data_IF_955368004388
#
_entry.id   IF_955368004388
#
_cell.length_a   1.000
_cell.length_b   1.000
_cell.length_c   1.000
_cell.angle_alpha   90.00
_cell.angle_beta   90.00
_cell.angle_gamma   90.00
#
_symmetry.space_group_name_H-M   'P 1'
#
loop_
_entity.id
_entity.type
_entity.pdbx_description
1 polymer ?
#
# COMPACT_ATOMS: atom_id res chain seq x y z
N UNK A 1 -70.78 43.94 32.43
CA UNK A 1 -70.80 42.49 31.99
C UNK A 1 -69.28 42.88 30.98
N UNK A 2 -68.15 42.72 31.06
CA UNK A 2 -67.05 42.51 30.01
C UNK A 2 -66.32 41.03 30.16
N UNK A 3 -66.45 40.77 29.13
CA UNK A 3 -65.71 39.02 28.79
C UNK A 3 -64.27 39.34 28.52
N UNK A 4 -63.79 38.45 29.63
CA UNK A 4 -62.28 38.41 29.05
C UNK A 4 -62.14 37.44 28.22
N UNK A 5 -61.09 37.62 27.13
CA UNK A 5 -61.20 36.53 26.26
C UNK A 5 -59.48 36.42 26.31
N UNK A 6 -59.35 34.98 26.90
CA UNK A 6 -58.15 34.45 27.37
C UNK A 6 -57.13 34.22 25.72
N UNK A 7 -56.58 34.84 24.70
CA UNK A 7 -55.92 34.71 23.64
C UNK A 7 -54.81 33.52 24.16
N UNK A 8 -54.39 32.74 23.59
CA UNK A 8 -54.01 31.41 23.86
C UNK A 8 -53.09 31.57 22.28
N UNK A 9 -52.02 32.32 22.79
CA UNK A 9 -50.94 31.56 21.58
C UNK A 9 -50.24 30.76 21.91
N UNK A 10 -50.44 30.21 20.18
CA UNK A 10 -49.52 28.15 20.05
C UNK A 10 -47.97 28.62 20.25
N UNK A 11 -47.35 28.44 21.47
CA UNK A 11 -45.91 28.80 21.33
C UNK A 11 -45.49 27.52 20.05
N UNK A 12 -45.35 27.31 19.03
CA UNK A 12 -44.78 26.61 18.20
C UNK A 12 -43.28 26.08 18.54
N UNK A 13 -43.29 25.18 19.25
CA UNK A 13 -41.59 25.25 19.77
C UNK A 13 -40.90 24.49 18.18
N UNK A 14 -40.62 25.20 17.91
CA UNK A 14 -39.40 24.81 16.68
C UNK A 14 -38.35 24.05 17.73
N UNK A 15 -38.36 22.31 17.72
CA UNK A 15 -36.65 22.05 18.18
C UNK A 15 -35.80 22.51 17.28
N UNK A 16 -34.71 22.51 18.16
CA UNK A 16 -33.25 23.01 17.35
C UNK A 16 -33.14 22.35 16.42
N UNK A 17 -33.56 20.32 16.43
CA UNK A 17 -33.10 19.30 16.08
C UNK A 17 -33.73 19.37 14.22
N UNK A 18 -34.91 20.42 14.33
CA UNK A 18 -35.44 20.33 12.75
C UNK A 18 -34.51 21.63 12.02
N UNK A 19 -34.43 22.28 12.40
CA UNK A 19 -32.93 22.97 11.92
C UNK A 19 -31.98 22.93 11.23
N UNK A 20 -31.45 21.15 11.92
CA UNK A 20 -30.50 20.87 11.76
C UNK A 20 -30.44 20.23 9.79
N UNK A 21 -30.18 20.64 8.85
CA UNK A 21 -30.15 20.44 7.77
C UNK A 21 -29.34 18.46 7.51
N UNK A 22 -29.59 17.89 6.47
CA UNK A 22 -28.98 16.78 6.16
C UNK A 22 -27.30 16.76 6.49
N UNK A 23 -27.04 15.98 7.60
CA UNK A 23 -25.47 16.31 7.64
C UNK A 23 -24.71 16.04 6.38
N UNK A 24 -23.27 17.18 6.33
CA UNK A 24 -22.80 17.10 5.61
C UNK A 24 -21.68 16.23 5.29
N UNK A 25 -21.50 15.29 4.21
CA UNK A 25 -20.61 14.16 4.41
C UNK A 25 -19.26 15.10 3.82
N UNK A 26 -17.78 14.67 4.99
CA UNK A 26 -16.90 15.44 4.37
C UNK A 26 -16.15 15.03 2.99
N UNK A 27 -16.05 15.81 1.99
CA UNK A 27 -15.45 15.71 0.87
C UNK A 27 -13.86 14.79 0.78
N UNK A 28 -13.96 13.88 -0.03
CA UNK A 28 -12.95 13.16 -0.31
C UNK A 28 -11.46 14.29 -0.10
N UNK A 29 -10.37 13.78 0.34
CA UNK A 29 -8.92 14.37 0.09
C UNK A 29 -8.48 14.22 -1.28
N UNK A 30 -8.82 12.75 -1.67
CA UNK A 30 -7.88 12.35 -2.98
C UNK A 30 -9.31 12.24 -3.78
N UNK A 31 -8.60 12.39 -5.33
CA UNK A 31 -9.57 11.94 -6.20
C UNK A 31 -9.75 10.60 -6.69
N UNK A 32 -10.90 10.06 -6.99
CA UNK A 32 -11.39 8.76 -7.20
C UNK A 32 -11.89 7.97 -6.01
N UNK A 33 -11.55 8.34 -5.06
CA UNK A 33 -12.60 7.98 -3.53
C UNK A 33 -14.02 8.58 -3.60
N UNK A 34 -14.56 7.41 -3.36
CA UNK A 34 -16.16 7.30 -3.18
C UNK A 34 -16.55 6.93 -2.10
N UNK A 35 -17.98 7.13 -1.93
CA UNK A 35 -18.46 7.22 -0.28
C UNK A 35 -19.93 6.70 -0.82
N UNK A 36 -20.00 5.62 -0.27
CA UNK A 36 -21.70 5.07 0.24
C UNK A 36 -22.27 5.25 1.15
N UNK A 37 -23.62 5.35 1.45
CA UNK A 37 -23.77 5.05 3.04
C UNK A 37 -24.80 4.25 2.82
N UNK A 38 -25.00 2.68 3.80
CA UNK A 38 -25.31 2.25 3.58
C UNK A 38 -26.94 2.37 4.73
N UNK A 39 -27.53 1.76 3.91
CA UNK A 39 -29.05 2.19 3.47
C UNK A 39 -29.96 1.75 5.42
N UNK A 40 -30.55 2.94 5.74
CA UNK A 40 -30.59 3.13 7.12
C UNK A 40 -29.87 2.86 8.46
N UNK A 41 -28.68 3.32 7.98
CA UNK A 41 -27.45 3.04 9.38
C UNK A 41 -26.97 4.64 9.14
N UNK A 42 -26.34 4.86 10.49
CA UNK A 42 -25.13 6.22 10.02
C UNK A 42 -23.65 5.63 9.98
N UNK A 43 -23.45 4.64 8.79
CA UNK A 43 -22.53 4.10 8.35
C UNK A 43 -22.04 4.42 7.21
N UNK A 44 -21.13 4.65 6.32
CA UNK A 44 -20.82 4.75 5.48
C UNK A 44 -19.32 4.14 4.67
N UNK A 45 -19.58 3.40 3.69
CA UNK A 45 -18.23 2.87 3.12
C UNK A 45 -17.87 3.31 2.53
N UNK A 46 -16.73 3.31 2.17
CA UNK A 46 -15.36 4.25 1.71
C UNK A 46 -14.86 2.97 0.60
N UNK A 47 -14.93 3.69 -0.81
CA UNK A 47 -14.57 2.59 -2.14
C UNK A 47 -13.37 3.89 -2.72
N UNK A 48 -12.73 2.94 -3.85
CA UNK A 48 -11.69 3.39 -4.17
C UNK A 48 -11.11 2.65 -5.50
N UNK A 49 -11.46 2.67 -6.71
CA UNK A 49 -11.21 2.10 -7.91
C UNK A 49 -11.41 0.50 -7.82
N UNK A 50 -10.70 -0.38 -8.04
CA UNK A 50 -10.49 -1.91 -7.79
C UNK A 50 -10.49 -2.11 -6.15
N UNK A 51 -10.21 -1.20 -5.05
CA UNK A 51 -9.75 -1.71 -3.82
C UNK A 51 -11.06 -3.11 -3.23
N UNK A 52 -10.81 -4.11 -2.44
CA UNK A 52 -11.41 -4.67 -1.75
C UNK A 52 -11.61 -4.54 -0.88
N UNK A 53 -11.08 -3.49 -0.56
CA UNK A 53 -11.22 -3.36 1.43
C UNK A 53 -12.13 -2.46 1.54
N UNK A 54 -12.84 -2.52 2.48
CA UNK A 54 -13.87 -1.93 3.22
C UNK A 54 -13.24 -1.78 4.31
N UNK A 55 -14.03 -0.14 4.12
CA UNK A 55 -14.20 0.74 5.75
C UNK A 55 -15.10 1.32 5.90
N UNK A 56 -15.36 1.11 7.43
CA UNK A 56 -16.78 1.64 7.97
C UNK A 56 -16.48 2.47 8.65
N UNK A 57 -17.29 3.71 8.76
CA UNK A 57 -16.96 4.63 9.57
C UNK A 57 -18.47 4.83 10.68
N UNK A 58 -18.25 3.91 11.73
CA UNK A 58 -19.72 3.74 12.24
C UNK A 58 -20.41 4.87 12.86
N UNK A 59 -20.07 6.18 12.39
CA UNK A 59 -21.26 7.74 13.24
C UNK A 59 -21.26 8.47 12.04
N UNK A 60 -22.48 9.39 12.07
CA UNK A 60 -22.73 9.76 10.72
C UNK A 60 -21.88 10.86 10.68
N UNK A 61 -21.88 10.68 8.97
CA UNK A 61 -20.03 10.82 8.10
C UNK A 61 -19.27 12.21 8.69
N UNK A 62 -19.87 12.77 9.86
CA UNK A 62 -19.25 13.95 9.91
C UNK A 62 -17.91 14.26 10.68
N UNK A 63 -17.33 13.37 11.10
CA UNK A 63 -16.25 13.25 11.65
C UNK A 63 -14.85 13.18 10.85
N UNK A 64 -14.36 14.44 9.66
CA UNK A 64 -13.63 14.48 9.02
C UNK A 64 -12.57 13.59 9.11
N UNK A 65 -12.12 14.14 10.29
CA UNK A 65 -10.38 13.27 10.65
C UNK A 65 -10.55 11.31 10.63
N UNK A 66 -11.75 11.06 10.70
CA UNK A 66 -12.39 9.45 11.07
C UNK A 66 -11.97 9.24 9.71
N UNK A 67 -13.01 9.90 8.78
CA UNK A 67 -13.02 9.62 7.09
C UNK A 67 -11.81 10.03 6.20
N UNK A 68 -11.07 10.65 6.81
CA UNK A 68 -9.73 11.09 5.99
C UNK A 68 -8.88 9.94 5.97
N UNK A 69 -8.63 9.63 7.15
CA UNK A 69 -8.19 8.70 7.74
C UNK A 69 -7.87 7.06 6.89
N UNK A 70 -9.26 6.37 7.23
CA UNK A 70 -10.00 5.65 6.41
C UNK A 70 -9.40 5.42 4.78
N UNK A 71 -9.98 7.29 4.11
CA UNK A 71 -9.38 7.05 2.56
C UNK A 71 -8.17 6.61 2.61
N UNK A 72 -7.09 7.56 2.98
CA UNK A 72 -5.98 7.62 3.38
C UNK A 72 -5.31 5.96 3.02
N UNK A 73 -5.90 5.25 4.19
CA UNK A 73 -5.72 4.08 4.16
C UNK A 73 -5.60 2.75 3.03
N UNK A 74 -7.28 3.19 2.77
CA UNK A 74 -8.05 2.04 1.35
C UNK A 74 -7.44 2.57 -0.06
N UNK A 75 -6.54 4.54 -0.02
CA UNK A 75 -5.67 4.90 -1.20
C UNK A 75 -4.49 4.14 -1.00
N UNK A 76 -3.37 3.95 0.07
CA UNK A 76 -2.38 3.32 0.63
C UNK A 76 -2.18 2.06 0.14
N UNK A 77 -3.32 1.13 0.84
CA UNK A 77 -3.43 -0.38 0.45
C UNK A 77 -3.80 -0.53 -0.95
N UNK A 78 -4.47 0.28 -1.60
CA UNK A 78 -4.87 0.38 -3.19
C UNK A 78 -3.42 0.52 -4.22
N UNK A 79 -2.87 1.29 -3.64
CA UNK A 79 -1.52 1.50 -4.41
C UNK A 79 -0.55 0.83 -3.93
N UNK A 80 -0.86 0.10 -3.08
CA UNK A 80 0.72 -1.10 -2.54
C UNK A 80 0.13 -2.77 -2.81
N UNK A 81 -0.63 -3.14 -2.98
CA UNK A 81 -1.21 -4.31 -3.49
C UNK A 81 -1.77 -4.46 -5.41
N UNK A 82 -2.49 -3.60 -5.60
CA UNK A 82 -2.72 -3.52 -6.65
C UNK A 82 -2.19 -2.66 -8.16
N UNK A 83 -1.62 -1.42 -7.40
CA UNK A 83 -0.73 -0.18 -8.64
C UNK A 83 0.86 -1.13 -8.28
N UNK A 84 1.57 -1.12 -7.07
CA UNK A 84 2.77 -1.54 -7.32
C UNK A 84 3.14 -2.01 -8.33
N UNK A 85 3.80 -2.05 -9.03
CA UNK A 85 4.76 -3.17 -10.26
C UNK A 85 5.59 -4.00 -9.19
N UNK A 86 5.42 -5.23 -9.96
CA UNK A 86 6.21 -6.62 -9.26
C UNK A 86 6.90 -7.04 -10.30
N UNK A 87 8.20 -6.17 -9.91
CA UNK A 87 9.70 -6.93 -10.32
C UNK A 87 9.84 -7.87 -10.13
N UNK A 88 9.73 -8.59 -8.77
CA UNK A 88 9.72 -9.97 -8.47
C UNK A 88 8.83 -10.97 -9.74
N UNK A 89 7.55 -10.96 -9.50
CA UNK A 89 6.74 -11.74 -10.96
C UNK A 89 7.64 -11.79 -12.16
N UNK A 90 7.85 -10.41 -12.81
CA UNK A 90 8.09 -10.34 -13.69
C UNK A 90 9.44 -11.08 -14.34
N UNK A 91 10.52 -11.35 -12.93
CA UNK A 91 11.90 -11.90 -12.98
C UNK A 91 11.17 -14.02 -12.98
N UNK A 92 10.21 -13.92 -12.33
CA UNK A 92 9.77 -15.33 -12.48
C UNK A 92 9.24 -15.56 -13.78
N UNK A 93 8.32 -14.83 -14.30
CA UNK A 93 8.03 -15.02 -15.95
C UNK A 93 9.07 -15.26 -16.97
N UNK A 94 10.37 -14.99 -16.91
CA UNK A 94 11.40 -15.28 -17.69
C UNK A 94 11.43 -17.19 -17.67
N UNK A 95 11.99 -17.19 -19.25
CA UNK A 95 12.01 -18.50 -19.05
C UNK A 95 13.15 -19.51 -18.47
N UNK A 96 13.08 -20.56 -18.58
CA UNK A 96 13.71 -21.46 -17.18
C UNK A 96 15.39 -21.27 -17.85
N UNK A 97 15.59 -21.39 -18.54
CA UNK A 97 17.43 -21.06 -18.99
C UNK A 97 17.78 -19.98 -19.08
N UNK A 98 17.22 -19.08 -18.69
CA UNK A 98 17.24 -17.44 -18.26
C UNK A 98 17.80 -17.30 -17.27
N UNK A 99 16.79 -17.67 -16.32
CA UNK A 99 16.44 -17.58 -15.03
C UNK A 99 17.79 -17.80 -14.17
N UNK A 100 18.52 -18.82 -14.34
CA UNK A 100 19.91 -19.49 -13.26
C UNK A 100 21.03 -19.18 -13.64
N UNK A 101 21.17 -17.25 -13.91
CA UNK A 101 22.33 -16.68 -14.02
C UNK A 101 22.30 -15.45 -14.70
N UNK A 102 23.41 -14.77 -15.18
CA UNK A 102 23.81 -13.85 -15.50
C UNK A 102 22.69 -13.36 -17.43
N UNK A 103 22.89 -14.37 -17.94
CA UNK A 103 21.56 -14.28 -19.49
C UNK A 103 20.58 -13.74 -19.08
N UNK A 104 19.71 -14.05 -18.26
CA UNK A 104 18.56 -13.26 -17.81
C UNK A 104 18.37 -11.44 -17.94
N UNK A 105 20.00 -11.46 -17.46
CA UNK A 105 20.26 -9.75 -17.36
C UNK A 105 20.41 -9.13 -19.04
N UNK A 106 21.02 -10.14 -19.78
CA UNK A 106 21.41 -10.08 -21.44
C UNK A 106 20.62 -9.83 -22.54
N UNK A 107 18.86 -10.55 -21.97
CA UNK A 107 17.88 -10.54 -23.01
C UNK A 107 17.59 -8.90 -22.79
N UNK A 108 17.10 -8.79 -23.95
CA UNK A 108 16.41 -7.26 -24.28
C UNK A 108 15.45 -7.26 -24.05
N UNK A 109 14.59 -8.36 -24.09
CA UNK A 109 13.11 -7.84 -24.25
C UNK A 109 13.05 -7.97 -22.41
N UNK A 110 13.92 -8.80 -21.97
CA UNK A 110 13.19 -8.79 -20.47
C UNK A 110 14.18 -7.23 -19.69
N UNK A 111 15.06 -6.15 -20.20
CA UNK A 111 15.56 -5.12 -19.97
C UNK A 111 14.76 -4.53 -20.26
N UNK A 112 13.86 -4.55 -21.54
CA UNK A 112 13.03 -3.30 -22.55
C UNK A 112 11.52 -3.44 -21.42
N UNK A 113 11.62 -5.16 -21.09
CA UNK A 113 10.13 -5.10 -19.33
C UNK A 113 10.60 -4.25 -18.77
N UNK A 114 11.59 -4.68 -17.97
CA UNK A 114 12.10 -3.84 -16.98
C UNK A 114 12.06 -2.66 -16.74
N UNK A 115 12.46 -1.91 -18.08
CA UNK A 115 12.48 -0.23 -17.85
C UNK A 115 11.03 0.06 -17.82
N UNK A 116 10.08 -0.70 -18.50
CA UNK A 116 8.81 -0.37 -18.58
C UNK A 116 8.04 -0.31 -17.53
N UNK A 117 8.38 -1.51 -16.27
CA UNK A 117 8.16 -1.87 -15.45
C UNK A 117 8.63 -0.91 -14.32
N UNK A 118 9.64 -0.28 -14.13
CA UNK A 118 10.39 0.36 -13.58
C UNK A 118 9.84 2.06 -13.69
N UNK A 119 9.39 2.43 -15.36
CA UNK A 119 8.76 3.94 -15.55
C UNK A 119 6.99 4.01 -15.15
N UNK A 120 6.30 2.52 -14.84
CA UNK A 120 5.12 2.23 -13.92
C UNK A 120 5.35 2.46 -12.43
N UNK A 121 6.87 2.25 -11.91
CA UNK A 121 6.66 2.10 -10.73
C UNK A 121 7.00 3.83 -10.41
N UNK A 122 7.85 4.47 -11.05
CA UNK A 122 7.61 6.28 -10.92
C UNK A 122 6.50 6.88 -11.38
N UNK A 123 5.92 6.64 -12.07
CA UNK A 123 4.20 6.73 -12.02
C UNK A 123 3.55 6.81 -10.75
N UNK A 124 3.61 5.23 -10.45
CA UNK A 124 2.85 4.73 -9.06
C UNK A 124 3.30 6.02 -8.08
N UNK A 125 4.99 5.87 -7.54
CA UNK A 125 5.53 6.67 -6.85
C UNK A 125 5.09 8.31 -7.06
N UNK A 126 4.40 8.58 -7.76
CA UNK A 126 4.73 10.09 -8.00
C UNK A 126 3.02 10.55 -7.93
N UNK A 127 2.13 9.60 -8.04
CA UNK A 127 0.87 9.12 -7.97
C UNK A 127 0.84 9.66 -6.17
N UNK A 128 1.39 8.12 -5.50
CA UNK A 128 1.42 8.07 -4.04
C UNK A 128 1.87 9.74 -3.27
N UNK A 129 3.20 10.27 -3.63
CA UNK A 129 3.55 11.38 -3.50
C UNK A 129 2.90 13.02 -3.40
N UNK A 130 2.04 12.85 -4.38
CA UNK A 130 0.91 13.58 -4.36
C UNK A 130 -0.49 13.26 -3.79
N UNK A 131 -0.63 12.39 -3.34
CA UNK A 131 -1.42 12.23 -2.21
C UNK A 131 -1.82 13.12 -1.08
N UNK A 132 -2.77 13.61 -0.79
CA UNK A 132 -3.18 14.21 0.47
C UNK A 132 -3.74 13.31 1.90
N UNK A 133 -2.58 13.63 2.83
CA UNK A 133 -2.53 13.20 3.97
C UNK A 133 -3.30 13.44 5.12
N UNK A 134 -4.00 12.66 6.10
CA UNK A 134 -4.13 13.67 6.95
C UNK A 134 -2.60 12.76 8.38
N UNK A 135 -3.19 14.34 9.42
CA UNK A 135 -2.25 14.12 10.40
C UNK A 135 -1.76 12.99 10.95
N UNK A 136 -2.94 12.27 11.60
CA UNK A 136 -2.91 10.91 11.75
C UNK A 136 -1.51 9.71 11.33
N UNK A 137 -1.94 9.82 9.68
CA UNK A 137 -1.68 8.89 8.96
C UNK A 137 0.00 9.36 8.46
N UNK A 138 0.56 10.48 8.87
CA UNK A 138 1.89 10.62 8.64
C UNK A 138 2.91 9.65 8.58
N UNK A 139 3.17 9.13 9.64
CA UNK A 139 3.77 8.12 10.15
C UNK A 139 3.86 7.03 9.01
N UNK A 140 2.95 6.33 9.27
CA UNK A 140 1.97 5.56 7.77
C UNK A 140 2.71 5.74 6.74
N UNK A 141 2.15 7.02 6.40
CA UNK A 141 2.65 7.81 4.93
C UNK A 141 4.17 7.47 4.65
N UNK A 142 4.91 8.16 5.16
CA UNK A 142 6.69 8.41 5.20
C UNK A 142 7.01 6.76 5.55
N UNK A 143 6.69 5.88 5.95
CA UNK A 143 7.01 5.07 6.06
C UNK A 143 6.95 3.97 4.66
N UNK A 144 5.42 4.46 4.22
CA UNK A 144 5.48 3.52 2.75
C UNK A 144 6.07 3.94 1.73
N UNK A 145 5.94 5.87 1.53
CA UNK A 145 6.86 6.29 1.01
C UNK A 145 8.56 6.02 0.47
N UNK A 146 8.97 5.39 2.13
CA UNK A 146 10.52 5.51 1.87
C UNK A 146 10.33 4.07 1.43
N UNK A 147 9.83 2.95 1.83
CA UNK A 147 10.05 1.70 1.60
C UNK A 147 9.98 1.45 0.19
N UNK A 148 8.76 2.38 -0.69
CA UNK A 148 8.21 1.79 -2.27
C UNK A 148 9.52 2.56 -2.95
N UNK A 149 10.32 4.02 -2.28
CA UNK A 149 12.12 4.32 -2.72
C UNK A 149 12.59 4.08 -2.94
N UNK A 150 12.81 3.15 -1.23
CA UNK A 150 13.70 1.66 -1.35
C UNK A 150 13.90 0.68 -2.87
N UNK A 151 12.90 0.40 -2.76
CA UNK A 151 12.68 -0.80 -3.87
C UNK A 151 12.64 -0.56 -5.34
N UNK A 152 12.07 0.96 -5.54
CA UNK A 152 12.58 1.75 -6.68
C UNK A 152 14.09 2.35 -7.09
N UNK A 153 14.81 2.27 -6.10
CA UNK A 153 16.32 2.09 -6.07
C UNK A 153 16.84 1.51 -6.13
N UNK A 154 16.79 0.01 -5.54
CA UNK A 154 16.69 -1.13 -5.65
C UNK A 154 16.95 -1.13 -7.44
N UNK A 155 15.77 -1.80 -7.66
CA UNK A 155 15.89 -1.77 -9.33
C UNK A 155 16.88 -1.17 -10.47
N UNK A 156 16.51 0.49 -10.07
CA UNK A 156 17.36 1.60 -10.63
C UNK A 156 18.63 1.19 -10.64
N UNK A 157 19.18 0.72 -9.37
CA UNK A 157 20.72 0.47 -9.24
C UNK A 157 21.10 -1.09 -9.85
N UNK A 158 20.41 -1.99 -10.00
CA UNK A 158 20.97 -3.28 -10.68
C UNK A 158 20.39 -3.12 -12.26
N UNK A 159 19.27 -1.70 -12.85
CA UNK A 159 19.30 -1.49 -14.29
C UNK A 159 20.99 -1.13 -14.63
N UNK A 160 20.97 -0.36 -13.62
CA UNK A 160 22.52 1.01 -13.92
C UNK A 160 23.15 0.10 -14.18
N UNK A 161 23.46 -0.64 -13.08
CA UNK A 161 25.32 -1.91 -13.15
C UNK A 161 24.99 -3.26 -14.28
N UNK A 162 23.58 -3.37 -13.96
CA UNK A 162 23.72 -4.63 -14.64
C UNK A 162 23.51 -5.07 -16.09
N UNK A 163 22.53 -3.85 -16.21
CA UNK A 163 22.52 -4.17 -17.73
C UNK A 163 23.93 -3.43 -18.83
N UNK A 164 24.39 -2.80 -18.13
CA UNK A 164 25.45 -2.23 -18.87
C UNK A 164 26.37 -2.67 -18.82
N UNK A 165 26.68 -3.81 -17.96
CA UNK A 165 28.20 -4.89 -18.00
C UNK A 165 27.48 -5.67 -16.78
N UNK A 166 28.04 -6.90 -17.57
CA UNK A 166 27.53 -8.45 -16.53
C UNK A 166 28.64 -9.42 -15.71
N UNK A 167 29.77 -8.66 -15.21
CA UNK A 167 31.18 -8.94 -14.52
C UNK A 167 30.95 -8.81 -13.42
N UNK A 168 32.34 -9.16 -12.70
CA UNK A 168 32.24 -9.29 -11.19
C UNK A 168 32.43 -7.36 -10.87
N UNK A 169 33.08 -6.88 -11.57
CA UNK A 169 33.12 -5.52 -11.73
C UNK A 169 31.67 -4.89 -11.34
N UNK A 170 30.84 -5.36 -11.68
CA UNK A 170 29.54 -4.17 -12.00
C UNK A 170 28.61 -5.20 -10.65
N UNK A 171 28.77 -5.84 -10.61
CA UNK A 171 28.38 -6.60 -9.32
C UNK A 171 28.75 -6.01 -7.68
N UNK A 172 30.05 -5.87 -7.69
CA UNK A 172 30.40 -5.19 -6.48
C UNK A 172 29.96 -3.85 -6.53
N UNK A 173 30.30 -3.00 -7.67
CA UNK A 173 29.74 -2.22 -7.73
C UNK A 173 28.24 -1.82 -6.99
N UNK A 174 27.41 -2.89 -7.54
CA UNK A 174 26.03 -2.56 -7.40
C UNK A 174 25.68 -3.17 -5.75
N UNK A 175 26.44 -3.70 -5.37
CA UNK A 175 26.79 -3.63 -3.49
C UNK A 175 27.20 -2.60 -3.16
N UNK A 176 28.08 -1.81 -3.30
CA UNK A 176 28.36 -0.57 -3.04
C UNK A 176 27.02 0.54 -3.04
N UNK A 177 26.84 0.61 -4.55
CA UNK A 177 25.01 1.48 -4.20
C UNK A 177 24.27 0.98 -3.34
N UNK A 178 24.18 -0.02 -2.87
CA UNK A 178 23.27 -0.55 -2.06
C UNK A 178 23.55 -0.44 -0.94
N UNK A 179 24.66 -0.72 -0.34
CA UNK A 179 25.46 -0.50 0.76
C UNK A 179 25.06 0.49 2.04
N UNK A 180 25.20 1.75 1.40
CA UNK A 180 24.23 2.84 2.13
C UNK A 180 23.17 3.44 2.55
N UNK A 181 22.16 2.36 2.08
CA UNK A 181 20.51 2.28 2.41
C UNK A 181 20.26 1.30 3.24
N UNK A 182 20.99 0.25 2.86
CA UNK A 182 20.50 -1.18 3.39
C UNK A 182 21.05 -1.99 4.33
N UNK A 183 22.26 -2.09 4.54
CA UNK A 183 23.74 -2.82 4.83
C UNK A 183 23.53 -2.76 6.09
N UNK A 184 22.89 -1.03 6.77
CA UNK A 184 22.77 -0.64 8.34
C UNK A 184 21.09 -1.30 8.81
N UNK A 185 20.41 -2.06 8.01
CA UNK A 185 19.22 -2.64 8.70
C UNK A 185 19.26 -4.12 8.85
N UNK A 186 20.28 -5.18 8.09
CA UNK A 186 20.43 -5.84 8.37
C UNK A 186 21.88 -6.69 7.87
N UNK A 187 23.66 -6.27 8.30
CA UNK A 187 24.20 -6.30 7.81
C UNK A 187 24.78 -7.85 7.40
N UNK A 188 24.39 -9.14 8.18
CA UNK A 188 24.45 -10.08 8.17
C UNK A 188 23.80 -10.59 6.49
N UNK A 189 22.68 -10.69 6.67
CA UNK A 189 21.65 -10.78 5.14
C UNK A 189 22.11 -10.22 3.90
N UNK A 190 22.23 -8.95 4.44
CA UNK A 190 23.22 -8.08 3.01
C UNK A 190 24.27 -8.36 2.39
N UNK A 191 25.09 -8.99 3.35
CA UNK A 191 26.64 -9.57 2.91
C UNK A 191 26.42 -10.55 2.43
N UNK A 192 25.55 -11.39 3.16
CA UNK A 192 25.17 -12.88 2.36
C UNK A 192 24.87 -12.62 1.09
N UNK A 193 23.78 -11.90 1.05
CA UNK A 193 22.83 -11.97 -0.29
C UNK A 193 24.02 -11.15 -1.25
N UNK A 194 24.59 -10.12 -1.48
CA UNK A 194 25.59 -9.32 -2.60
C UNK A 194 26.69 -10.65 -2.54
N UNK A 195 27.77 -11.07 -1.61
CA UNK A 195 28.32 -11.90 -1.65
C UNK A 195 28.07 -13.35 -2.71
N UNK A 196 26.62 -14.10 -2.43
CA UNK A 196 26.16 -14.84 -3.11
C UNK A 196 26.06 -14.62 -4.65
N UNK A 197 25.30 -13.26 -4.91
CA UNK A 197 25.33 -12.29 -6.02
C UNK A 197 26.65 -12.10 -6.77
N UNK A 198 27.43 -11.73 -6.29
CA UNK A 198 29.14 -11.72 -6.88
C UNK A 198 29.71 -13.04 -7.42
N UNK A 199 29.18 -14.26 -6.71
CA UNK A 199 29.28 -14.94 -7.19
C UNK A 199 28.86 -15.85 -8.21
N UNK A 200 27.39 -15.91 -8.21
CA UNK A 200 26.91 -16.76 -9.12
C UNK A 200 25.90 -15.53 -9.97
N UNK A 201 25.96 -14.26 -9.95
CA UNK A 201 25.35 -13.35 -10.79
C UNK A 201 23.63 -13.47 -11.19
N UNK A 202 22.85 -14.17 -10.40
CA UNK A 202 21.52 -14.88 -10.50
C UNK A 202 20.47 -13.92 -9.86
N UNK A 203 19.98 -13.33 -10.58
CA UNK A 203 19.46 -11.64 -10.49
C UNK A 203 17.81 -12.44 -9.61
N UNK A 204 17.18 -13.76 -10.45
CA UNK A 204 16.49 -14.57 -9.92
C UNK A 204 16.71 -15.24 -8.52
N UNK A 205 17.67 -14.97 -8.08
CA UNK A 205 18.02 -15.71 -6.25
C UNK A 205 17.90 -14.03 -5.73
N UNK A 206 19.00 -12.91 -5.84
CA UNK A 206 19.08 -11.95 -5.50
C UNK A 206 18.26 -11.42 -5.36
N UNK A 207 17.27 -10.37 -6.51
CA UNK A 207 16.30 -9.52 -6.51
C UNK A 207 15.33 -10.33 -5.29
N UNK A 208 14.55 -11.29 -6.18
CA UNK A 208 13.14 -11.71 -5.00
C UNK A 208 13.64 -11.85 -3.48
N UNK A 209 14.91 -12.19 -3.06
CA UNK A 209 15.68 -12.59 -1.84
C UNK A 209 15.99 -10.93 -1.31
N UNK A 210 16.13 -9.94 -1.71
CA UNK A 210 16.69 -8.76 -0.91
C UNK A 210 15.24 -7.95 -1.20
N UNK A 211 14.24 -8.27 -1.82
CA UNK A 211 12.83 -7.58 -1.42
C UNK A 211 12.39 -8.22 -0.66
N UNK A 212 12.21 -9.58 -0.49
CA UNK A 212 11.83 -10.06 1.07
C UNK A 212 12.30 -9.86 2.27
N UNK A 213 13.90 -9.69 2.48
CA UNK A 213 14.31 -9.26 3.30
C UNK A 213 14.33 -7.92 3.80
N UNK A 214 14.39 -6.84 2.46
CA UNK A 214 14.67 -5.38 3.33
C UNK A 214 13.45 -4.69 2.44
N UNK A 215 12.14 -4.92 2.08
CA UNK A 215 11.20 -4.20 1.52
C UNK A 215 9.96 -4.71 1.88
N UNK A 216 9.69 -6.03 2.26
CA UNK A 216 8.54 -6.30 2.56
C UNK A 216 8.60 -6.52 4.10
N UNK A 217 8.94 -6.17 4.78
CA UNK A 217 9.15 -5.83 6.58
C UNK A 217 8.68 -4.48 6.59
N UNK A 218 9.17 -3.57 5.69
CA UNK A 218 8.97 -2.11 5.62
C UNK A 218 7.46 -2.05 5.35
N UNK A 219 7.26 -2.40 4.50
CA UNK A 219 5.91 -2.21 3.58
C UNK A 219 4.88 -3.02 4.84
N UNK A 220 5.24 -4.30 5.71
CA UNK A 220 4.50 -5.14 6.27
C UNK A 220 3.96 -3.36 7.89
N UNK A 221 5.72 -2.76 8.15
CA UNK A 221 5.39 -2.10 9.48
C UNK A 221 4.60 -0.78 8.51
N UNK A 222 4.90 -0.71 7.72
CA UNK A 222 3.92 0.21 7.02
C UNK A 222 2.64 0.55 7.49
N UNK A 223 1.76 -0.92 7.19
CA UNK A 223 0.60 -0.76 7.06
C UNK A 223 0.18 -1.18 8.87
N UNK A 224 0.81 -1.43 9.68
CA UNK A 224 0.98 -1.43 11.07
C UNK A 224 0.76 -0.34 11.67
N UNK A 225 1.18 0.43 10.87
CA UNK A 225 1.64 2.10 11.40
C UNK A 225 0.09 3.08 11.24
N UNK A 226 -0.40 2.33 9.78
CA UNK A 226 -1.56 2.84 9.43
C UNK A 226 -2.97 1.93 9.61
N UNK A 227 -3.20 1.20 10.35
CA UNK A 227 -3.70 0.14 11.56
C UNK A 227 -3.50 0.86 12.95
N UNK A 228 -2.93 1.65 13.36
CA UNK A 228 -2.72 2.03 14.19
C UNK A 228 -3.32 3.05 14.48
N UNK A 229 -3.38 4.12 13.25
CA UNK A 229 -4.02 5.53 13.07
C UNK A 229 -4.99 5.44 12.74
N UNK A 230 -5.71 4.34 12.35
CA UNK A 230 -7.16 3.47 12.02
C UNK A 230 -7.78 3.47 13.58
N UNK A 231 -7.51 3.25 14.14
CA UNK A 231 -7.39 2.70 15.59
C UNK A 231 -7.63 3.82 16.27
N UNK A 232 -7.07 4.86 16.29
CA UNK A 232 -6.78 6.18 17.05
C UNK A 232 -7.85 7.34 16.85
N UNK A 233 -8.06 7.31 15.49
CA UNK A 233 -8.83 7.34 14.81
C UNK A 233 -10.87 6.67 15.02
N UNK A 234 -10.66 5.80 15.69
CA UNK A 234 -12.10 5.03 15.94
C UNK A 234 -12.73 4.67 14.50
N UNK A 235 -11.65 4.19 13.07
CA UNK A 235 -12.06 3.56 12.26
C UNK A 235 -11.86 1.87 12.16
N UNK A 236 -13.12 1.89 11.66
CA UNK A 236 -13.22 0.08 11.54
C UNK A 236 -13.21 -0.84 10.55
N UNK A 237 -12.45 -1.65 10.48
CA UNK A 237 -12.20 -2.81 9.47
C UNK A 237 -13.79 -3.52 9.15
N UNK A 238 -14.04 -3.37 7.58
CA UNK A 238 -14.80 -4.83 7.18
C UNK A 238 -14.13 -5.51 6.27
N UNK A 239 -13.80 -7.03 6.78
CA UNK A 239 -13.29 -7.94 6.16
C UNK A 239 -14.15 -8.26 5.35
N UNK A 240 -14.50 -8.34 3.88
CA UNK A 240 -14.67 -9.56 2.82
C UNK A 240 -14.32 -10.70 3.02
N UNK A 241 -15.63 -11.44 3.85
CA UNK A 241 -14.85 -12.87 4.25
C UNK A 241 -14.08 -13.69 3.74
N UNK A 242 -14.16 -13.45 1.89
CA UNK A 242 -12.84 -13.96 1.11
C UNK A 242 -11.80 -13.89 1.61
N UNK A 243 -10.84 -12.57 2.10
CA UNK A 243 -9.86 -12.33 2.20
C UNK A 243 -9.38 -13.58 3.78
N UNK A 244 -10.23 -13.41 4.27
CA UNK A 244 -9.53 -14.82 5.48
C UNK A 244 -9.40 -16.37 5.28
N UNK A 245 -9.42 -16.90 4.43
CA UNK A 245 -9.75 -18.32 3.73
C UNK A 245 -7.96 -18.46 2.40
N UNK A 246 -7.74 -16.73 2.15
CA UNK A 246 -6.57 -17.20 1.43
C UNK A 246 -4.82 -17.14 2.18
N UNK A 247 -5.38 -16.75 3.30
CA UNK A 247 -4.17 -16.74 4.32
C UNK A 247 -3.98 -18.12 5.13
N UNK A 248 -4.64 -18.80 5.62
CA UNK A 248 -4.91 -19.99 6.28
C UNK A 248 -4.57 -21.45 5.85
N UNK A 249 -4.85 -21.37 4.13
CA UNK A 249 -5.09 -22.32 3.20
C UNK A 249 -3.53 -22.86 3.06
N UNK A 250 -2.23 -23.00 2.91
CA UNK A 250 -1.24 -23.61 2.78
C UNK A 250 0.01 -23.74 3.86
N UNK A 251 -0.62 -24.25 4.81
CA UNK A 251 0.01 -25.07 6.05
C UNK A 251 -0.50 -26.67 6.19
N UNK A 252 0.04 -27.56 5.16
CA UNK A 252 0.14 -28.93 5.98
C UNK A 252 -1.16 -29.92 4.99
N UNK A 253 -0.48 -30.67 4.19
CA UNK A 253 -0.93 -31.86 3.88
C UNK A 253 0.55 -32.59 3.15
N UNK A 254 1.34 -33.17 3.85
CA UNK A 254 2.41 -33.93 3.27
C UNK A 254 1.69 -35.23 4.30
N UNK A 255 1.84 -36.42 3.23
CA UNK A 255 1.31 -37.78 3.55
C UNK A 255 0.42 -38.72 4.81
N UNK A 256 -0.28 -39.25 4.00
CA UNK A 256 -0.47 -40.67 4.30
C UNK A 256 -1.45 -41.36 3.31
N UNK A 257 -1.27 -43.00 3.17
CA UNK A 257 -1.77 -43.88 2.80
C UNK A 257 -2.16 -43.38 0.79
N UNK A 258 -1.94 -44.49 0.10
CA UNK A 258 -1.94 -45.78 -0.09
C UNK A 258 -0.90 -46.31 -0.92
#
# INVERSE_FOLDING_TARGET
>A
MMKTWFVLVPMVLWSAAALAGPPVVPKPLNAGVQYEPYPNTDISQIVFSTSRQEFRTGHPPYKAVKFQVAEFVLVAEHHRKYLRPDFKAEIQLAPARLRAGVELMADKNFQAKWKSVQLAYQKMLQGFRALKVPAPCKAAFDAYRKILEDEEFLAQSVARRMFAAQDIRARELLRQDLSGRFRARDTEWFDRLCDDFEKDGNLSNFFPRFVDQFIEPGLKNARELAEKAMREAGVDYAVAAAEEEAGEGEKGAGEAGE
#
